data_IF_377706511926
#
_entry.id   IF_377706511926
#
_cell.length_a   1.000
_cell.length_b   1.000
_cell.length_c   1.000
_cell.angle_alpha   90.00
_cell.angle_beta   90.00
_cell.angle_gamma   90.00
#
_symmetry.space_group_name_H-M   'P 1'
#
loop_
_entity.id
_entity.type
_entity.pdbx_description
1 polymer ?
#
# COMPACT_ATOMS: atom_id res chain seq x y z
N UNK A 1 3.10 17.02 -33.98
CA UNK A 1 2.69 17.40 -32.52
C UNK A 1 3.29 16.54 -31.61
N UNK A 2 4.00 16.80 -30.52
CA UNK A 2 4.82 15.94 -29.77
C UNK A 2 3.38 15.59 -29.17
N UNK A 3 3.01 14.25 -28.89
CA UNK A 3 2.56 13.83 -27.71
C UNK A 3 3.41 14.13 -26.50
N UNK A 4 2.59 14.91 -25.67
CA UNK A 4 3.10 14.88 -24.20
C UNK A 4 2.58 13.80 -23.61
N UNK A 5 3.41 12.21 -23.88
CA UNK A 5 3.10 11.52 -22.97
C UNK A 5 2.92 11.55 -21.49
N UNK A 6 1.99 11.99 -20.93
CA UNK A 6 1.36 12.40 -19.81
C UNK A 6 2.04 11.66 -18.76
N UNK A 7 2.95 11.73 -18.25
CA UNK A 7 3.93 10.76 -17.08
C UNK A 7 3.01 10.77 -16.01
N UNK A 8 1.88 9.66 -16.63
CA UNK A 8 0.77 9.18 -14.94
C UNK A 8 1.90 8.16 -14.30
N UNK A 9 2.80 8.87 -13.84
CA UNK A 9 3.30 8.23 -12.60
C UNK A 9 2.03 7.53 -12.09
N UNK A 10 1.82 6.55 -12.33
CA UNK A 10 0.32 5.50 -11.56
C UNK A 10 0.60 4.88 -10.80
N UNK A 11 1.05 5.64 -9.55
CA UNK A 11 1.95 4.91 -8.15
C UNK A 11 0.44 4.00 -7.36
N UNK A 12 -0.43 3.09 -8.75
CA UNK A 12 -1.44 2.39 -8.18
C UNK A 12 -1.03 1.42 -7.74
N UNK A 13 0.11 1.41 -6.59
CA UNK A 13 0.06 0.32 -6.10
C UNK A 13 0.45 0.65 -4.36
N UNK A 14 -0.05 1.92 -3.89
CA UNK A 14 -0.19 2.90 -2.31
C UNK A 14 -1.40 2.39 -2.44
N UNK A 15 -1.94 2.22 -0.82
CA UNK A 15 -3.12 1.88 -0.95
C UNK A 15 -3.30 2.88 0.43
N UNK A 16 -4.58 3.28 -0.05
CA UNK A 16 -5.27 4.47 0.71
C UNK A 16 -6.50 3.82 1.14
N UNK A 17 -7.04 3.74 3.05
CA UNK A 17 -7.88 3.84 3.95
C UNK A 17 -8.28 4.81 4.44
N UNK A 18 -9.61 5.10 4.62
CA UNK A 18 -9.77 5.88 6.15
C UNK A 18 -10.84 5.09 6.70
N UNK A 19 -10.86 5.34 7.81
CA UNK A 19 -11.83 4.71 8.97
C UNK A 19 -13.24 4.99 8.64
N UNK A 20 -13.93 4.24 8.22
CA UNK A 20 -15.72 4.54 8.16
C UNK A 20 -16.29 5.27 6.70
N UNK A 21 -14.74 4.94 5.98
CA UNK A 21 -14.96 5.86 4.42
C UNK A 21 -14.82 4.12 3.73
N UNK A 22 -16.24 3.54 2.90
CA UNK A 22 -16.48 2.84 2.35
C UNK A 22 -16.04 2.79 1.04
N UNK A 23 -15.54 3.55 0.35
CA UNK A 23 -15.56 4.51 -0.70
C UNK A 23 -14.06 3.79 -1.35
N UNK A 24 -14.11 2.86 -2.74
CA UNK A 24 -12.78 2.77 -2.97
C UNK A 24 -11.81 3.64 -3.34
N UNK A 25 -10.29 3.98 -2.54
CA UNK A 25 -9.81 5.30 -2.66
C UNK A 25 -8.42 4.60 -4.07
N UNK A 26 -8.36 4.97 -5.33
CA UNK A 26 -7.48 4.64 -5.93
C UNK A 26 -6.10 5.63 -5.97
N UNK A 27 -4.96 5.48 -5.48
CA UNK A 27 -3.75 6.51 -4.86
C UNK A 27 -3.03 6.92 -6.74
N UNK A 28 -3.46 8.35 -6.58
CA UNK A 28 -3.10 9.25 -8.06
C UNK A 28 -1.11 9.61 -8.15
N UNK A 29 -1.55 10.42 -6.74
CA UNK A 29 0.04 11.04 -6.57
C UNK A 29 -0.06 10.98 -5.17
N UNK A 30 1.62 11.64 -4.56
CA UNK A 30 0.90 11.67 -2.91
C UNK A 30 2.81 12.97 -3.04
N UNK A 31 3.16 13.61 -2.08
CA UNK A 31 3.89 13.96 -1.61
C UNK A 31 4.45 13.84 0.29
N UNK A 32 5.40 13.30 0.45
CA UNK A 32 5.67 13.06 2.04
C UNK A 32 6.63 14.35 2.32
N UNK A 33 6.09 14.62 3.68
CA UNK A 33 7.45 15.38 4.52
C UNK A 33 7.45 15.11 5.50
N UNK A 34 8.62 14.27 6.09
CA UNK A 34 9.06 13.84 7.23
C UNK A 34 10.54 14.15 7.67
N UNK A 35 10.66 14.11 9.28
CA UNK A 35 12.15 14.83 9.61
C UNK A 35 11.83 13.91 11.31
N UNK A 36 12.88 13.87 11.67
CA UNK A 36 13.48 13.28 12.73
C UNK A 36 12.62 14.12 13.90
N UNK A 37 11.99 13.65 14.69
CA UNK A 37 10.92 14.82 15.83
C UNK A 37 10.32 15.73 15.78
N UNK A 38 10.16 15.42 14.01
CA UNK A 38 8.78 16.77 13.42
C UNK A 38 7.78 15.46 12.99
N UNK A 39 6.51 16.00 13.20
CA UNK A 39 5.59 15.18 12.55
C UNK A 39 5.03 15.19 11.26
N UNK A 40 4.97 13.68 10.95
CA UNK A 40 4.81 13.56 9.63
C UNK A 40 3.78 14.47 8.57
N UNK A 41 3.65 14.83 7.31
CA UNK A 41 2.64 15.44 6.66
C UNK A 41 2.59 14.87 5.15
N UNK A 42 1.41 14.19 4.97
CA UNK A 42 1.22 13.46 3.40
C UNK A 42 0.11 14.52 3.00
N UNK A 43 0.34 15.14 1.60
CA UNK A 43 -0.84 15.22 0.86
C UNK A 43 -0.67 14.07 -0.21
N UNK A 44 -2.14 13.83 -0.11
CA UNK A 44 -2.26 12.49 -1.26
C UNK A 44 -3.67 12.93 -1.93
N UNK A 45 -3.27 12.69 -3.38
CA UNK A 45 -4.26 12.70 -4.55
C UNK A 45 -4.80 11.29 -4.72
N UNK A 46 -5.71 11.52 -4.61
CA UNK A 46 -6.86 9.75 -5.49
C UNK A 46 -7.49 9.92 -6.00
N UNK A 47 -8.51 9.26 -6.67
CA UNK A 47 -9.67 9.42 -7.45
C UNK A 47 -10.53 8.51 -6.84
N UNK A 48 -11.60 8.23 -7.02
CA UNK A 48 -12.76 7.22 -6.85
C UNK A 48 -13.93 7.11 -7.45
N UNK A 49 -14.19 5.88 -7.50
CA UNK A 49 -15.69 5.78 -8.28
C UNK A 49 -16.74 6.20 -7.90
N UNK A 50 -16.71 6.60 -6.65
CA UNK A 50 -17.80 6.85 -5.54
C UNK A 50 -17.59 8.55 -5.39
N UNK A 51 -18.76 9.32 -6.28
CA UNK A 51 -18.85 10.72 -6.09
C UNK A 51 -19.28 11.21 -5.26
N UNK A 52 -20.26 10.31 -4.10
CA UNK A 52 -20.41 10.77 -2.68
C UNK A 52 -19.91 10.92 -1.61
N UNK A 53 -18.84 11.10 -1.85
CA UNK A 53 -17.47 10.93 -0.47
C UNK A 53 -17.92 12.29 0.52
N UNK A 54 -18.44 12.30 1.50
CA UNK A 54 -18.77 12.95 2.41
C UNK A 54 -17.30 14.06 3.00
N UNK A 55 -17.22 15.63 3.24
CA UNK A 55 -16.17 15.94 3.89
C UNK A 55 -15.95 14.88 5.34
N UNK A 56 -17.23 14.32 6.53
CA UNK A 56 -17.38 14.00 7.33
C UNK A 56 -16.75 12.60 7.35
N UNK A 57 -17.25 12.42 6.28
CA UNK A 57 -16.38 10.82 6.27
C UNK A 57 -14.87 10.73 6.18
N UNK A 58 -14.44 11.76 5.97
CA UNK A 58 -12.98 12.05 5.35
C UNK A 58 -11.90 12.81 6.77
N UNK A 59 -12.74 13.73 6.96
CA UNK A 59 -12.20 14.58 8.09
C UNK A 59 -12.46 14.21 9.37
N UNK A 60 -11.05 14.44 10.03
CA UNK A 60 -10.78 13.93 11.22
C UNK A 60 -10.74 12.42 11.61
N UNK A 61 -10.92 11.87 10.93
CA UNK A 61 -10.89 10.10 10.28
C UNK A 61 -9.62 9.88 10.32
N UNK A 62 -9.27 8.42 11.29
CA UNK A 62 -7.78 8.02 11.39
C UNK A 62 -7.85 7.61 9.74
N UNK A 63 -6.65 7.45 9.26
CA UNK A 63 -6.38 6.68 7.75
C UNK A 63 -5.12 6.08 8.11
N UNK A 64 -4.70 5.49 6.88
CA UNK A 64 -3.60 4.21 6.57
C UNK A 64 -3.39 4.87 5.14
N UNK A 65 -2.06 4.90 4.96
CA UNK A 65 -1.21 5.38 4.00
C UNK A 65 -0.65 3.96 3.63
N UNK A 66 -0.33 3.54 2.95
CA UNK A 66 0.79 2.13 2.61
C UNK A 66 1.80 1.91 1.62
N UNK A 67 3.02 2.78 1.73
CA UNK A 67 3.56 2.57 0.47
C UNK A 67 3.90 1.25 -0.03
N UNK A 68 3.69 0.53 -0.77
CA UNK A 68 3.55 -1.02 -0.81
C UNK A 68 5.54 -1.25 -2.07
N UNK A 69 5.54 -1.68 -1.47
CA UNK A 69 7.29 -1.92 -2.28
C UNK A 69 6.43 -2.80 -3.43
N UNK A 70 7.29 -2.69 -4.52
CA UNK A 70 6.66 -3.89 -5.60
C UNK A 70 6.79 -5.38 -5.21
N UNK A 71 5.94 -5.87 -5.75
CA UNK A 71 5.92 -7.58 -5.05
C UNK A 71 7.23 -8.05 -6.21
N UNK A 72 8.11 -8.64 -5.25
CA UNK A 72 9.50 -9.13 -5.86
C UNK A 72 8.49 -9.77 -6.79
N UNK A 73 8.91 -9.21 -8.15
CA UNK A 73 9.29 -10.06 -9.46
C UNK A 73 11.01 -10.68 -8.95
N UNK A 74 11.17 -11.90 -8.18
CA UNK A 74 12.07 -11.75 -7.27
C UNK A 74 13.17 -11.94 -8.44
N UNK A 75 14.26 -11.33 -7.66
CA UNK A 75 15.83 -12.44 -7.30
C UNK A 75 16.18 -12.98 -6.24
N UNK A 76 15.55 -13.90 -6.21
CA UNK A 76 15.78 -14.79 -5.63
C UNK A 76 15.60 -15.00 -4.16
N UNK A 77 14.79 -14.61 -3.43
CA UNK A 77 14.32 -15.12 -1.70
C UNK A 77 13.31 -15.59 -1.84
N UNK A 78 12.90 -16.86 -2.21
CA UNK A 78 12.03 -17.50 -1.32
C UNK A 78 12.07 -18.38 -0.11
N UNK A 79 10.90 -17.17 0.99
CA UNK A 79 11.08 -17.17 2.28
C UNK A 79 10.20 -18.94 2.24
N UNK A 80 10.84 -19.91 2.52
CA UNK A 80 9.47 -21.13 2.68
C UNK A 80 9.89 -21.58 4.46
N UNK A 81 8.63 -21.04 5.14
CA UNK A 81 8.58 -21.46 5.92
C UNK A 81 9.01 -22.88 6.79
N UNK A 82 10.13 -22.40 7.26
CA UNK A 82 11.10 -23.94 8.31
C UNK A 82 10.42 -23.88 9.22
N UNK A 83 9.64 -25.27 9.29
CA UNK A 83 8.81 -26.14 10.56
C UNK A 83 8.46 -27.18 9.32
N UNK A 84 8.87 -28.54 9.87
CA UNK A 84 8.80 -29.04 11.12
C UNK A 84 9.91 -30.14 11.31
N UNK A 85 10.80 -30.43 11.75
CA UNK A 85 11.79 -31.28 12.44
C UNK A 85 11.20 -32.39 12.89
N UNK A 86 10.79 -33.10 12.22
CA UNK A 86 10.23 -34.51 13.06
C UNK A 86 11.28 -35.63 12.57
N UNK A 87 11.99 -36.61 13.65
CA UNK A 87 12.98 -37.36 13.40
C UNK A 87 11.96 -38.77 14.18
N UNK A 88 11.69 -39.33 13.07
CA UNK A 88 11.03 -40.99 12.92
C UNK A 88 12.29 -41.78 12.98
N UNK A 89 12.63 -42.04 14.23
CA UNK A 89 13.26 -43.08 14.67
C UNK A 89 12.58 -44.44 14.72
N UNK A 90 13.05 -44.96 13.57
CA UNK A 90 13.15 -46.46 13.59
C UNK A 90 11.92 -47.90 14.01
N UNK A 91 11.30 -49.08 12.98
CA UNK A 91 11.00 -50.00 13.11
C UNK A 91 11.64 -50.87 12.19
N UNK A 92 12.24 -51.93 12.51
CA UNK A 92 12.98 -53.18 10.95
C UNK A 92 13.28 -54.19 12.18
N UNK A 93 12.23 -54.87 12.26
CA UNK A 93 12.47 -56.47 12.70
C UNK A 93 11.41 -56.99 11.40
#
# INVERSE_FOLDING_TARGET
>A
MSEIKSLLFSHSHHLLTVRGCSALLDVLSFEGEEALSEPFRYVIEFTSADKTITPQQMLMQDATFTLQAPADQGFGINIQPAGAHDSGRGDGV
#
